data_IF_675048059030
#
_entry.id   IF_675048059030
#
_cell.length_a   1.000
_cell.length_b   1.000
_cell.length_c   1.000
_cell.angle_alpha   90.00
_cell.angle_beta   90.00
_cell.angle_gamma   90.00
#
_symmetry.space_group_name_H-M   'P 1'
#
loop_
_entity.id
_entity.type
_entity.pdbx_description
1 polymer ?
#
# COMPACT_ATOMS: atom_id res chain seq x y z
N UNK A 1 15.51 -40.59 -19.55
CA UNK A 1 14.18 -40.11 -20.08
C UNK A 1 14.30 -38.20 -20.54
N UNK A 2 14.22 -38.17 -21.69
CA UNK A 2 13.65 -36.67 -21.88
C UNK A 2 12.41 -35.74 -21.13
N UNK A 3 13.48 -34.84 -20.50
CA UNK A 3 12.38 -33.62 -19.70
C UNK A 3 12.10 -32.81 -20.24
N UNK A 4 10.67 -32.14 -20.07
CA UNK A 4 10.71 -30.48 -20.66
C UNK A 4 10.60 -30.14 -19.24
N UNK A 5 10.80 -28.50 -19.38
CA UNK A 5 10.88 -27.63 -18.37
C UNK A 5 10.62 -26.20 -18.63
N UNK A 6 9.05 -26.02 -18.03
CA UNK A 6 8.40 -24.79 -18.83
C UNK A 6 8.98 -23.86 -17.71
N UNK A 7 9.16 -22.60 -18.13
CA UNK A 7 9.58 -21.25 -17.47
C UNK A 7 8.29 -20.54 -17.48
N UNK A 8 7.55 -20.26 -16.45
CA UNK A 8 6.76 -19.58 -17.05
C UNK A 8 6.91 -18.12 -15.57
N UNK A 9 6.91 -16.93 -15.88
CA UNK A 9 6.32 -15.55 -15.39
C UNK A 9 4.94 -14.13 -15.62
N UNK A 10 5.10 -13.55 -14.85
CA UNK A 10 3.79 -12.57 -14.75
C UNK A 10 4.58 -11.74 -14.83
N UNK A 11 3.92 -10.72 -15.61
CA UNK A 11 4.19 -8.80 -15.71
C UNK A 11 3.18 -7.89 -15.39
N UNK A 12 3.27 -6.90 -14.63
CA UNK A 12 2.15 -5.46 -14.85
C UNK A 12 3.44 -4.48 -14.85
N UNK A 13 2.29 -4.02 -16.09
CA UNK A 13 3.42 -2.26 -16.78
C UNK A 13 3.05 -1.14 -15.86
N UNK A 14 3.17 -0.22 -16.15
CA UNK A 14 3.42 0.81 -15.72
C UNK A 14 2.04 1.80 -15.72
N UNK A 15 1.14 0.49 -16.95
CA UNK A 15 -0.32 1.56 -17.52
C UNK A 15 -1.33 0.62 -17.00
N UNK A 16 -0.52 -0.45 -15.80
CA UNK A 16 -1.60 -1.91 -14.98
C UNK A 16 -2.12 -2.36 -16.10
N UNK A 17 -1.34 -2.95 -17.04
CA UNK A 17 -1.31 -4.40 -18.36
C UNK A 17 -0.97 -5.51 -17.56
N UNK A 18 -1.47 -6.40 -17.07
CA UNK A 18 -1.03 -7.54 -16.97
C UNK A 18 -0.97 -8.48 -17.97
N UNK A 19 0.39 -9.42 -18.21
CA UNK A 19 0.39 -10.25 -19.21
C UNK A 19 1.32 -11.00 -18.25
N UNK A 20 1.67 -12.35 -19.19
CA UNK A 20 2.16 -13.73 -19.09
C UNK A 20 3.48 -13.91 -20.26
N UNK A 21 4.46 -14.32 -19.59
CA UNK A 21 5.27 -15.35 -20.31
C UNK A 21 5.71 -16.64 -20.46
N UNK A 22 6.00 -17.43 -21.64
CA UNK A 22 6.64 -18.96 -20.50
C UNK A 22 7.46 -18.95 -21.95
N UNK A 23 8.12 -19.93 -21.60
CA UNK A 23 9.22 -20.63 -22.52
C UNK A 23 9.68 -22.48 -21.91
N UNK A 24 9.80 -22.83 -22.91
CA UNK A 24 9.50 -24.58 -23.05
C UNK A 24 10.66 -25.02 -23.23
N UNK A 25 11.67 -25.42 -22.49
CA UNK A 25 12.98 -26.48 -22.28
C UNK A 25 13.35 -27.68 -22.61
N UNK A 26 14.03 -28.30 -23.66
CA UNK A 26 14.12 -29.49 -23.45
C UNK A 26 15.82 -29.81 -23.40
N UNK A 27 16.09 -30.56 -22.80
CA UNK A 27 18.05 -30.71 -21.91
C UNK A 27 18.55 -29.36 -22.37
N UNK A 28 17.96 -28.47 -22.01
CA UNK A 28 18.83 -27.02 -21.43
C UNK A 28 18.36 -26.46 -22.67
N UNK A 29 18.03 -26.60 -23.99
CA UNK A 29 18.09 -25.83 -25.03
C UNK A 29 16.52 -25.39 -25.33
N UNK A 30 15.94 -24.00 -25.12
CA UNK A 30 15.08 -23.68 -25.74
C UNK A 30 14.15 -23.87 -26.74
N UNK A 31 13.41 -24.82 -26.79
CA UNK A 31 12.21 -25.21 -28.22
C UNK A 31 11.19 -24.57 -28.55
N UNK A 32 10.45 -23.68 -27.43
CA UNK A 32 9.32 -23.23 -27.90
C UNK A 32 8.92 -22.05 -26.85
N UNK A 33 8.25 -20.83 -27.26
CA UNK A 33 7.87 -19.74 -26.42
C UNK A 33 6.55 -19.34 -26.80
N UNK A 34 6.33 -18.86 -25.74
CA UNK A 34 4.67 -17.93 -25.48
C UNK A 34 4.43 -16.78 -24.70
N UNK A 35 3.95 -16.10 -24.95
CA UNK A 35 3.35 -15.12 -24.25
C UNK A 35 1.77 -14.98 -24.85
N UNK A 36 1.16 -13.94 -24.07
CA UNK A 36 0.08 -13.20 -24.05
C UNK A 36 -0.39 -12.13 -22.96
N UNK A 37 -1.33 -11.37 -23.09
CA UNK A 37 -1.88 -10.51 -21.79
C UNK A 37 -3.29 -10.73 -21.53
N UNK A 38 -3.37 -10.37 -20.44
CA UNK A 38 -5.24 -10.34 -19.76
C UNK A 38 -5.47 -9.06 -19.82
N UNK A 39 -7.07 -9.33 -19.53
CA UNK A 39 -7.36 -8.60 -19.34
C UNK A 39 -7.39 -7.81 -17.71
N UNK A 40 -8.27 -6.98 -17.32
CA UNK A 40 -7.81 -6.13 -16.10
C UNK A 40 -7.52 -7.31 -14.85
N UNK A 41 -5.83 -7.49 -14.62
CA UNK A 41 -5.76 -8.46 -13.92
C UNK A 41 -4.45 -7.82 -12.83
N UNK A 42 -4.07 -8.97 -12.09
CA UNK A 42 -3.07 -8.77 -11.50
C UNK A 42 -2.32 -9.56 -11.76
N UNK A 43 -0.84 -9.41 -11.30
CA UNK A 43 0.89 -10.19 -11.63
C UNK A 43 0.27 -11.19 -11.26
N UNK A 44 -0.47 -11.73 -10.16
CA UNK A 44 -0.63 -13.06 -9.97
C UNK A 44 -1.45 -14.09 -10.69
N UNK A 45 -2.54 -13.33 -11.24
CA UNK A 45 -3.10 -13.88 -12.20
C UNK A 45 -2.40 -14.24 -13.37
N UNK A 46 -1.41 -13.20 -14.13
CA UNK A 46 -1.04 -13.55 -15.07
C UNK A 46 0.48 -14.61 -15.02
N UNK A 47 0.64 -15.05 -13.58
CA UNK A 47 1.94 -15.98 -13.46
C UNK A 47 0.84 -17.35 -13.40
N UNK A 48 -0.43 -17.42 -12.79
CA UNK A 48 -1.64 -18.85 -13.14
C UNK A 48 -1.35 -18.86 -14.47
N UNK A 49 -2.07 -17.73 -15.21
CA UNK A 49 -2.14 -18.18 -16.72
C UNK A 49 -1.05 -18.44 -17.33
N UNK A 50 0.21 -17.91 -17.34
CA UNK A 50 1.41 -18.40 -17.85
C UNK A 50 1.57 -19.67 -17.38
N UNK A 51 1.86 -20.38 -16.25
CA UNK A 51 2.21 -22.05 -15.93
C UNK A 51 0.90 -22.84 -16.83
N UNK A 52 -0.42 -22.45 -16.75
CA UNK A 52 -1.03 -22.86 -17.33
C UNK A 52 -1.32 -23.05 -18.96
N UNK A 53 -0.83 -22.15 -20.07
CA UNK A 53 -0.56 -21.71 -21.15
C UNK A 53 1.06 -22.63 -21.89
N UNK A 54 1.83 -22.44 -20.66
CA UNK A 54 2.94 -23.26 -20.60
C UNK A 54 2.93 -24.88 -20.73
N UNK A 55 1.93 -24.97 -19.62
CA UNK A 55 1.69 -26.48 -19.78
C UNK A 55 0.69 -27.42 -20.16
N UNK A 56 -0.18 -26.45 -21.30
CA UNK A 56 -0.75 -27.07 -22.23
C UNK A 56 0.19 -27.16 -23.50
N UNK A 57 0.82 -25.97 -23.54
CA UNK A 57 1.99 -25.77 -25.08
C UNK A 57 3.12 -27.04 -24.87
N UNK A 58 3.44 -27.60 -23.52
CA UNK A 58 4.30 -28.40 -23.01
C UNK A 58 3.61 -29.87 -23.14
N UNK A 59 2.32 -29.68 -23.09
CA UNK A 59 1.97 -31.26 -23.19
C UNK A 59 1.59 -31.71 -25.03
N UNK A 60 1.32 -29.99 -25.36
CA UNK A 60 1.23 -30.68 -27.31
C UNK A 60 2.58 -30.78 -27.17
N UNK A 61 3.78 -30.85 -27.23
CA UNK A 61 5.17 -31.24 -27.57
C UNK A 61 5.67 -32.20 -26.93
N UNK A 62 4.76 -33.00 -26.15
CA UNK A 62 5.36 -34.20 -25.36
C UNK A 62 4.96 -35.05 -26.35
N UNK A 63 6.25 -36.10 -26.48
CA UNK A 63 6.31 -37.15 -27.15
C UNK A 63 6.07 -38.35 -26.41
N UNK A 64 6.00 -38.74 -24.91
CA UNK A 64 5.39 -40.29 -24.45
C UNK A 64 5.30 -39.51 -23.17
N UNK A 65 3.73 -40.41 -22.78
CA UNK A 65 3.16 -39.95 -21.70
C UNK A 65 3.71 -40.15 -20.13
N UNK A 66 4.89 -40.69 -20.48
CA UNK A 66 6.05 -40.81 -19.26
C UNK A 66 6.89 -39.65 -18.99
N UNK A 67 7.48 -38.90 -20.45
CA UNK A 67 8.52 -38.07 -20.00
C UNK A 67 7.90 -36.85 -18.97
N UNK A 68 9.12 -36.57 -18.03
CA UNK A 68 8.54 -35.47 -17.16
C UNK A 68 8.12 -34.05 -17.29
N UNK A 69 7.48 -33.18 -16.48
CA UNK A 69 7.28 -32.01 -17.07
C UNK A 69 7.51 -31.27 -15.70
N UNK A 70 8.40 -30.31 -15.94
CA UNK A 70 8.76 -29.06 -14.65
C UNK A 70 8.31 -27.85 -15.22
N UNK A 71 7.01 -27.74 -14.28
CA UNK A 71 6.81 -26.42 -14.34
C UNK A 71 7.32 -25.19 -13.22
N UNK A 72 8.17 -24.41 -13.63
CA UNK A 72 9.00 -23.53 -12.87
C UNK A 72 8.44 -21.94 -12.93
N UNK A 73 8.47 -21.52 -11.82
CA UNK A 73 8.29 -19.97 -11.68
C UNK A 73 8.93 -19.33 -10.41
N UNK A 74 8.83 -18.07 -10.53
CA UNK A 74 9.25 -17.42 -9.15
C UNK A 74 8.21 -16.61 -8.27
N UNK A 75 6.73 -16.74 -8.29
CA UNK A 75 6.24 -16.28 -7.64
C UNK A 75 5.41 -17.49 -6.47
N UNK A 76 5.73 -17.79 -5.57
CA UNK A 76 5.86 -18.87 -4.65
C UNK A 76 4.09 -18.97 -4.19
N UNK A 77 3.44 -18.02 -4.13
CA UNK A 77 2.18 -17.85 -3.98
C UNK A 77 1.42 -18.59 -5.06
N UNK A 78 1.57 -18.32 -6.20
CA UNK A 78 1.14 -18.86 -7.11
C UNK A 78 1.53 -20.53 -7.29
N UNK A 79 2.75 -20.74 -7.09
CA UNK A 79 3.08 -22.24 -7.13
C UNK A 79 2.47 -22.74 -6.27
N UNK A 80 2.06 -22.40 -5.17
CA UNK A 80 1.29 -23.09 -3.60
C UNK A 80 -0.09 -23.75 -4.47
N UNK A 81 -0.66 -22.33 -4.99
CA UNK A 81 -2.11 -22.85 -5.75
C UNK A 81 -2.03 -23.50 -6.53
N UNK A 82 -0.50 -23.64 -7.46
CA UNK A 82 -1.00 -24.63 -8.56
C UNK A 82 -0.69 -26.28 -8.31
N UNK A 83 -0.20 -26.29 -6.81
CA UNK A 83 0.12 -27.43 -6.56
C UNK A 83 -1.24 -28.33 -5.53
N UNK A 84 -2.44 -27.43 -5.17
CA UNK A 84 -3.38 -28.18 -4.54
C UNK A 84 -4.29 -26.67 -4.03
N UNK A 85 -4.33 -25.44 -3.77
CA UNK A 85 -5.10 -24.61 -3.11
C UNK A 85 -5.17 -23.60 -3.86
N UNK A 86 -6.26 -24.19 -4.88
CA UNK A 86 -6.56 -22.49 -6.09
C UNK A 86 -7.05 -21.68 -4.95
N UNK A 87 -6.64 -20.33 -5.58
CA UNK A 87 -6.82 -19.03 -5.05
C UNK A 87 -8.41 -18.63 -5.92
N UNK A 88 -9.03 -17.95 -5.34
CA UNK A 88 -10.56 -17.48 -5.36
C UNK A 88 -10.27 -16.42 -6.58
N UNK A 89 -8.82 -15.70 -6.91
CA UNK A 89 -9.04 -15.22 -8.23
C UNK A 89 -8.32 -16.14 -9.71
N UNK A 90 -8.56 -15.80 -10.64
CA UNK A 90 -8.61 -16.88 -11.34
C UNK A 90 -8.70 -18.61 -11.42
N UNK A 91 -9.71 -18.54 -10.46
CA UNK A 91 -10.06 -20.08 -9.88
C UNK A 91 -10.00 -21.00 -10.84
N UNK A 92 -10.47 -20.63 -12.50
CA UNK A 92 -10.54 -21.46 -13.41
C UNK A 92 -9.27 -22.15 -13.98
N UNK A 93 -8.36 -20.94 -13.75
CA UNK A 93 -6.88 -21.48 -14.26
C UNK A 93 -6.26 -22.20 -13.39
N UNK A 94 -6.58 -22.34 -12.03
CA UNK A 94 -5.71 -23.25 -11.06
C UNK A 94 -6.44 -24.93 -11.23
N UNK A 95 -7.80 -24.72 -11.48
CA UNK A 95 -8.84 -25.92 -11.48
C UNK A 95 -8.63 -26.54 -12.70
N UNK A 96 -8.18 -25.72 -14.03
CA UNK A 96 -7.95 -26.16 -15.05
C UNK A 96 -6.32 -27.06 -15.03
N UNK A 97 -5.48 -26.10 -14.60
CA UNK A 97 -4.11 -26.34 -14.33
C UNK A 97 -3.70 -27.78 -13.72
N UNK A 98 -5.08 -27.53 -12.58
CA UNK A 98 -4.58 -29.40 -11.42
C UNK A 98 -5.50 -30.42 -12.13
N UNK A 99 -6.24 -30.27 -12.94
CA UNK A 99 -7.07 -30.99 -13.98
C UNK A 99 -6.08 -31.71 -15.44
N UNK A 100 -5.06 -31.16 -15.58
CA UNK A 100 -4.46 -31.05 -16.62
C UNK A 100 -3.27 -32.22 -15.70
N UNK A 101 -2.52 -31.83 -14.38
CA UNK A 101 -2.02 -32.64 -13.91
C UNK A 101 -2.54 -33.65 -13.49
N UNK A 102 -3.43 -33.70 -12.83
CA UNK A 102 -4.14 -35.16 -12.43
C UNK A 102 -4.74 -35.98 -13.77
N UNK A 103 -4.72 -35.59 -14.69
CA UNK A 103 -5.03 -36.69 -15.90
C UNK A 103 -3.70 -37.02 -16.92
N UNK A 104 -2.92 -36.61 -16.97
CA UNK A 104 -1.35 -36.63 -17.73
C UNK A 104 -0.35 -37.22 -17.06
N UNK A 105 -0.30 -37.29 -15.51
CA UNK A 105 1.15 -37.76 -14.73
C UNK A 105 2.42 -36.99 -15.17
N UNK A 106 3.19 -37.25 -14.17
CA UNK A 106 4.52 -36.25 -14.26
C UNK A 106 5.27 -35.39 -14.40
N UNK A 107 3.94 -34.46 -14.11
CA UNK A 107 4.06 -32.87 -14.09
C UNK A 107 4.15 -32.84 -12.74
N UNK A 108 5.43 -31.89 -12.23
CA UNK A 108 5.61 -31.07 -11.24
C UNK A 108 5.91 -29.93 -10.87
N UNK A 109 5.24 -29.17 -10.17
CA UNK A 109 5.46 -27.66 -9.80
C UNK A 109 6.66 -27.24 -9.12
N UNK A 110 7.49 -26.42 -9.35
CA UNK A 110 8.79 -26.37 -9.05
C UNK A 110 8.95 -24.74 -8.74
N UNK A 111 9.33 -24.08 -7.75
CA UNK A 111 9.22 -22.80 -7.19
C UNK A 111 10.93 -22.51 -7.41
N UNK A 112 11.30 -21.62 -8.22
CA UNK A 112 13.00 -21.27 -8.82
C UNK A 112 12.53 -19.15 -7.88
N UNK A 113 13.98 -19.58 -7.60
CA UNK A 113 14.36 -17.93 -6.96
C UNK A 113 14.38 -16.84 -8.53
N UNK A 114 13.15 -15.59 -8.07
CA UNK A 114 13.52 -14.56 -9.38
C UNK A 114 14.55 -14.06 -9.65
N UNK A 115 15.07 -13.19 -10.71
CA UNK A 115 16.36 -12.16 -10.92
C UNK A 115 17.64 -13.01 -10.14
N UNK A 116 17.71 -14.38 -10.59
CA UNK A 116 18.80 -15.14 -10.19
C UNK A 116 19.60 -15.81 -11.11
N UNK A 117 19.42 -15.12 -12.42
CA UNK A 117 20.09 -15.45 -13.61
C UNK A 117 19.78 -16.96 -14.22
N UNK A 118 18.99 -17.30 -13.87
CA UNK A 118 18.20 -19.02 -14.87
C UNK A 118 17.75 -18.25 -16.07
N UNK A 119 18.35 -18.84 -16.86
CA UNK A 119 17.93 -18.30 -18.17
C UNK A 119 16.82 -18.33 -18.68
N UNK A 120 16.21 -19.59 -18.56
CA UNK A 120 14.64 -20.07 -18.51
C UNK A 120 13.58 -18.74 -18.17
N UNK A 121 14.00 -18.46 -16.57
CA UNK A 121 13.11 -17.31 -16.11
C UNK A 121 12.98 -16.33 -16.91
N UNK A 122 14.21 -15.91 -16.87
CA UNK A 122 14.93 -14.67 -17.19
C UNK A 122 14.45 -14.49 -19.10
N UNK A 123 13.87 -15.59 -19.72
CA UNK A 123 13.55 -15.34 -20.38
C UNK A 123 11.60 -15.58 -20.86
N UNK A 124 11.52 -16.06 -19.97
CA UNK A 124 10.05 -15.78 -19.25
C UNK A 124 9.60 -14.56 -19.34
N UNK A 125 10.24 -13.87 -18.13
CA UNK A 125 10.05 -12.59 -17.39
C UNK A 125 10.46 -11.39 -18.85
N UNK A 126 11.46 -11.39 -19.65
CA UNK A 126 11.00 -10.64 -20.99
C UNK A 126 9.87 -11.22 -21.83
N UNK A 127 9.46 -12.21 -21.80
CA UNK A 127 8.33 -12.59 -22.76
C UNK A 127 6.87 -11.92 -22.06
N UNK A 128 7.04 -12.24 -20.75
CA UNK A 128 5.82 -11.34 -20.36
C UNK A 128 6.00 -9.99 -20.05
N UNK A 129 6.72 -9.27 -19.82
CA UNK A 129 7.56 -7.96 -20.45
C UNK A 129 6.76 -7.20 -21.81
N UNK A 130 7.23 -7.82 -22.82
CA UNK A 130 7.22 -7.75 -24.20
C UNK A 130 5.46 -7.61 -23.95
N UNK A 131 4.77 -8.63 -23.79
CA UNK A 131 3.72 -9.11 -24.20
C UNK A 131 2.59 -7.90 -23.66
N UNK A 132 3.32 -7.28 -22.80
CA UNK A 132 2.22 -6.19 -21.88
C UNK A 132 1.61 -4.84 -23.11
N UNK A 133 2.41 -5.17 -23.84
CA UNK A 133 2.62 -4.05 -25.31
C UNK A 133 0.93 -4.57 -26.02
N UNK A 134 0.86 -5.69 -26.13
CA UNK A 134 -0.23 -6.30 -26.89
C UNK A 134 -1.50 -5.90 -26.86
N UNK A 135 -2.60 -5.83 -27.45
CA UNK A 135 -3.81 -5.22 -27.52
C UNK A 135 -4.14 -6.44 -26.47
N UNK A 136 -5.29 -5.83 -25.25
CA UNK A 136 -6.01 -6.21 -24.69
C UNK A 136 -7.13 -7.46 -25.09
N UNK A 137 -7.11 -8.66 -24.77
CA UNK A 137 -8.18 -9.71 -25.76
C UNK A 137 -9.98 -9.23 -25.31
N UNK A 138 -10.11 -9.41 -26.41
CA UNK A 138 -11.42 -8.65 -26.59
C UNK A 138 -12.53 -9.68 -25.49
N UNK A 139 -13.37 -8.77 -25.30
CA UNK A 139 -14.35 -9.29 -24.15
C UNK A 139 -13.87 -9.58 -23.32
N UNK A 140 -12.66 -9.37 -22.40
CA UNK A 140 -11.90 -9.74 -21.32
C UNK A 140 -12.26 -8.91 -19.91
N UNK A 141 -12.32 -9.86 -19.04
CA UNK A 141 -13.27 -9.59 -17.84
C UNK A 141 -12.16 -9.43 -16.82
N UNK A 142 -12.11 -8.36 -15.42
CA UNK A 142 -11.28 -8.28 -14.91
C UNK A 142 -11.34 -9.48 -13.66
N UNK A 143 -10.19 -9.66 -13.37
CA UNK A 143 -10.10 -10.95 -12.14
C UNK A 143 -10.60 -10.52 -10.78
N UNK A 144 -10.76 -10.86 -9.64
CA UNK A 144 -11.03 -10.68 -8.59
C UNK A 144 -10.15 -10.12 -7.45
N UNK A 145 -9.41 -10.94 -7.98
CA UNK A 145 -7.83 -9.61 -7.22
C UNK A 145 -7.84 -7.77 -8.01
N UNK A 146 -7.63 -7.75 -9.46
CA UNK A 146 -7.86 -6.68 -10.03
C UNK A 146 -9.20 -5.95 -8.85
N UNK A 147 -10.19 -6.63 -8.97
CA UNK A 147 -11.73 -5.77 -8.72
C UNK A 147 -10.80 -5.65 -6.99
N UNK A 148 -10.62 -5.98 -6.22
CA UNK A 148 -10.53 -6.21 -5.07
C UNK A 148 -9.37 -5.27 -4.82
N UNK A 149 -8.53 -4.53 -5.22
CA UNK A 149 -7.74 -3.74 -5.62
C UNK A 149 -8.12 -2.89 -5.68
N UNK A 150 -9.03 -2.35 -6.57
CA UNK A 150 -9.53 -1.83 -7.33
C UNK A 150 -10.25 -0.93 -5.97
N UNK A 151 -11.27 -1.85 -6.04
CA UNK A 151 -12.34 -1.46 -4.43
C UNK A 151 -11.59 -0.81 -2.69
N UNK A 152 -10.24 -1.48 -2.89
CA UNK A 152 -9.42 -1.00 -2.05
C UNK A 152 -8.44 0.46 -2.06
N UNK A 153 -9.05 0.88 -3.24
CA UNK A 153 -7.76 1.66 -4.12
C UNK A 153 -8.49 3.48 -4.51
N UNK A 154 -9.94 2.93 -5.33
CA UNK A 154 -10.61 4.13 -5.37
C UNK A 154 -10.93 5.26 -3.99
N UNK A 155 -11.61 4.19 -3.30
CA UNK A 155 -12.37 5.76 -1.81
C UNK A 155 -10.83 6.48 -1.07
N UNK A 156 -9.23 5.58 -1.29
CA UNK A 156 -8.77 6.48 -0.94
C UNK A 156 -8.44 7.34 -1.68
N UNK A 157 -7.81 7.40 -3.49
CA UNK A 157 -7.86 8.18 -3.86
C UNK A 157 -8.90 9.36 -3.71
N UNK A 158 -10.62 8.86 -4.13
CA UNK A 158 -11.37 10.02 -3.74
C UNK A 158 -10.92 11.08 -2.72
N UNK A 159 -10.90 9.87 -1.46
CA UNK A 159 -10.48 11.05 -0.02
C UNK A 159 -9.48 11.94 0.00
N UNK A 160 -8.36 11.49 -0.86
CA UNK A 160 -7.16 12.59 -1.12
C UNK A 160 -7.39 13.80 -1.58
N UNK A 161 -8.37 13.35 -3.32
CA UNK A 161 -8.65 14.59 -4.21
C UNK A 161 -10.07 15.40 -3.10
N UNK A 162 -11.11 14.73 -2.27
CA UNK A 162 -11.46 16.07 -1.83
C UNK A 162 -10.80 17.00 -0.26
N UNK A 163 -9.90 15.72 -0.12
CA UNK A 163 -9.27 16.39 1.00
C UNK A 163 -8.07 17.47 0.35
N UNK A 164 -7.94 17.67 -0.64
CA UNK A 164 -6.40 18.69 -0.71
C UNK A 164 -7.99 19.84 -1.49
N UNK A 165 -9.05 20.06 -1.64
CA UNK A 165 -9.50 20.45 -2.31
C UNK A 165 -10.56 21.59 -1.25
N UNK A 166 -10.63 20.36 0.07
CA UNK A 166 -11.85 20.90 1.01
C UNK A 166 -11.07 21.23 2.50
N UNK A 167 -10.21 20.95 2.84
CA UNK A 167 -8.96 20.60 3.80
C UNK A 167 -9.47 22.05 4.28
N UNK A 168 -9.73 22.28 5.28
CA UNK A 168 -9.58 23.77 6.59
C UNK A 168 -7.99 24.51 6.39
N UNK A 169 -8.34 25.79 6.29
CA UNK A 169 -7.42 26.65 5.67
C UNK A 169 -5.95 26.22 7.23
N UNK A 170 -6.53 26.08 8.43
CA UNK A 170 -5.62 25.41 9.36
C UNK A 170 -4.66 24.28 9.23
N UNK A 171 -5.25 23.24 8.88
CA UNK A 171 -5.13 21.88 8.51
C UNK A 171 -4.04 22.44 7.60
N UNK A 172 -4.16 22.58 6.23
CA UNK A 172 -3.26 23.39 5.16
C UNK A 172 -2.24 23.92 5.94
N UNK A 173 -1.93 24.67 6.76
CA UNK A 173 -0.83 25.71 7.22
C UNK A 173 -0.34 24.33 8.34
N UNK A 174 -1.24 23.46 8.79
CA UNK A 174 -0.51 22.25 10.03
C UNK A 174 0.53 21.02 8.62
N UNK A 175 0.26 20.95 7.48
CA UNK A 175 0.32 19.81 6.46
C UNK A 175 0.27 18.60 7.36
N UNK A 176 -1.27 18.53 7.11
CA UNK A 176 -2.08 17.37 7.92
C UNK A 176 -2.41 16.64 6.68
N UNK A 177 -2.08 15.62 6.05
CA UNK A 177 -2.13 14.59 5.03
C UNK A 177 -3.46 13.94 5.19
N UNK A 178 -4.70 13.79 3.99
CA UNK A 178 -5.53 12.84 4.17
C UNK A 178 -4.97 11.42 4.47
N UNK A 179 -5.64 10.81 5.16
CA UNK A 179 -5.65 9.42 5.74
C UNK A 179 -7.00 8.70 6.10
N UNK A 180 -6.84 7.70 5.47
CA UNK A 180 -7.95 6.34 5.66
C UNK A 180 -7.64 5.45 6.71
N UNK A 181 -6.10 5.59 6.76
CA UNK A 181 -5.83 4.54 8.46
C UNK A 181 -6.14 5.39 9.51
N UNK A 182 -5.62 4.85 10.06
CA UNK A 182 -5.85 5.09 12.17
C UNK A 182 -4.18 6.14 12.23
N UNK A 183 -4.68 7.31 12.44
CA UNK A 183 -3.67 8.47 12.31
C UNK A 183 -2.69 8.00 13.91
N UNK A 184 -1.13 8.24 14.12
CA UNK A 184 -0.51 7.71 15.45
C UNK A 184 -1.11 8.03 16.45
N UNK A 185 -1.26 9.47 16.49
CA UNK A 185 -1.92 10.52 17.27
C UNK A 185 -2.67 9.50 18.29
N UNK A 186 -3.66 8.78 17.55
CA UNK A 186 -5.20 8.32 17.96
C UNK A 186 -4.45 7.28 19.26
N UNK A 187 -2.98 7.03 19.19
CA UNK A 187 -2.34 6.04 20.20
C UNK A 187 -2.38 6.92 21.55
N UNK A 188 -2.47 8.60 21.51
CA UNK A 188 -2.15 8.99 22.92
C UNK A 188 -3.30 8.63 23.76
N UNK A 189 -2.81 9.40 25.32
CA UNK A 189 -3.48 8.99 26.04
C UNK A 189 -4.86 10.13 25.94
N UNK A 190 -5.90 9.95 26.26
CA UNK A 190 -7.06 10.76 26.19
C UNK A 190 -7.14 12.55 26.46
N UNK A 191 -6.47 12.76 26.94
CA UNK A 191 -5.97 14.20 27.87
C UNK A 191 -5.19 14.80 26.73
N UNK A 192 -3.98 13.85 25.47
CA UNK A 192 -3.26 14.62 25.48
C UNK A 192 -3.76 14.63 23.87
N UNK A 193 -4.11 13.87 23.49
CA UNK A 193 -5.25 13.85 22.39
C UNK A 193 -6.25 14.55 22.08
N UNK A 194 -7.35 14.80 23.46
CA UNK A 194 -7.67 16.53 23.29
C UNK A 194 -7.09 17.72 23.48
N UNK A 195 -5.87 17.94 23.65
CA UNK A 195 -5.35 19.52 23.45
C UNK A 195 -4.99 19.43 21.92
N UNK A 196 -4.14 18.12 21.65
CA UNK A 196 -3.52 18.08 20.28
C UNK A 196 -4.61 18.56 19.05
N UNK A 197 -5.64 17.42 19.52
CA UNK A 197 -7.36 17.99 18.50
C UNK A 197 -7.56 19.34 18.54
N UNK A 198 -7.70 20.07 19.85
CA UNK A 198 -8.28 21.17 19.83
C UNK A 198 -7.11 22.41 19.10
N UNK A 199 -5.88 22.25 19.41
CA UNK A 199 -5.18 23.12 19.02
C UNK A 199 -5.04 22.75 17.27
N UNK A 200 -5.43 21.92 16.71
CA UNK A 200 -5.19 21.16 15.07
C UNK A 200 -6.66 22.17 14.63
N UNK A 201 -8.24 21.98 15.86
CA UNK A 201 -9.35 22.34 15.00
C UNK A 201 -9.56 24.06 15.37
N UNK A 202 -9.31 24.72 16.12
CA UNK A 202 -9.22 25.95 16.82
C UNK A 202 -10.38 25.70 17.90
N UNK A 203 -11.09 24.15 18.15
CA UNK A 203 -12.06 23.95 18.87
C UNK A 203 -11.78 23.70 20.41
N UNK A 204 -11.17 24.22 21.12
CA UNK A 204 -10.72 24.09 22.46
C UNK A 204 -10.97 25.44 23.40
N UNK A 205 -10.46 25.45 24.30
CA UNK A 205 -10.12 26.79 25.65
C UNK A 205 -9.41 27.87 25.24
N UNK A 206 -9.68 28.58 23.98
CA UNK A 206 -8.77 29.63 23.30
C UNK A 206 -9.92 30.48 23.20
N UNK A 207 -9.51 31.81 23.48
CA UNK A 207 -9.82 33.00 23.35
C UNK A 207 -10.87 33.10 22.18
N UNK A 208 -10.50 33.05 21.09
CA UNK A 208 -10.76 33.59 19.51
C UNK A 208 -12.34 32.35 19.75
N UNK A 209 -12.05 30.71 20.12
CA UNK A 209 -13.39 30.09 20.16
C UNK A 209 -14.37 31.09 20.81
N UNK A 210 -13.86 31.05 22.13
CA UNK A 210 -15.80 31.50 23.09
C UNK A 210 -15.72 32.79 22.70
N UNK A 211 -15.23 33.95 22.34
CA UNK A 211 -15.84 34.91 21.63
C UNK A 211 -16.93 34.27 20.43
N UNK A 212 -16.65 33.57 19.40
CA UNK A 212 -17.22 33.11 18.56
C UNK A 212 -18.49 32.54 18.69
N UNK A 213 -18.19 32.07 20.02
CA UNK A 213 -19.91 31.48 20.29
C UNK A 213 -20.00 32.28 21.84
N UNK A 214 -20.19 33.35 21.72
CA UNK A 214 -20.52 34.24 23.38
C UNK A 214 -20.42 33.33 24.14
N UNK A 215 -19.41 32.85 25.00
CA UNK A 215 -19.03 32.05 25.91
C UNK A 215 -18.92 33.51 27.44
N UNK A 216 -19.85 34.15 28.07
CA UNK A 216 -19.63 34.73 28.84
C UNK A 216 -18.57 34.34 30.18
N UNK A 217 -18.29 33.22 30.55
CA UNK A 217 -17.88 32.90 31.99
C UNK A 217 -16.77 31.96 31.35
N UNK A 218 -16.29 32.34 30.19
CA UNK A 218 -14.89 31.84 29.69
C UNK A 218 -13.57 32.75 30.18
N UNK A 219 -12.78 31.95 30.59
CA UNK A 219 -11.44 32.88 30.85
C UNK A 219 -10.30 33.06 29.98
N UNK A 220 -10.48 34.08 28.99
CA UNK A 220 -10.02 34.10 28.09
C UNK A 220 -8.37 34.14 27.99
N UNK A 221 -8.07 34.71 28.74
CA UNK A 221 -6.29 34.68 29.48
C UNK A 221 -5.28 34.17 29.77
N UNK A 222 -4.53 33.30 29.94
CA UNK A 222 -3.74 32.45 30.73
C UNK A 222 -3.26 32.80 31.99
N UNK A 223 -3.01 31.81 32.84
CA UNK A 223 -2.38 32.83 33.96
C UNK A 223 -1.02 33.58 33.58
N UNK A 224 -0.54 33.92 32.57
CA UNK A 224 0.40 34.35 32.48
C UNK A 224 0.58 35.96 32.06
N UNK A 225 -1.16 36.06 31.94
CA UNK A 225 -1.57 37.34 31.35
C UNK A 225 -1.51 37.74 30.12
N UNK A 226 -1.32 36.65 29.13
CA UNK A 226 -1.42 36.60 27.49
C UNK A 226 -3.00 35.72 27.45
N UNK A 227 -3.73 36.07 26.27
CA UNK A 227 -4.33 35.70 25.45
C UNK A 227 -4.10 34.28 25.19
N UNK A 228 -5.49 33.67 25.29
CA UNK A 228 -5.59 31.98 25.25
C UNK A 228 -5.19 31.67 23.51
N UNK A 229 -4.34 31.01 23.44
CA UNK A 229 -4.42 30.64 21.99
C UNK A 229 -3.67 29.55 21.85
N UNK A 230 -3.90 28.61 20.16
CA UNK A 230 -3.57 27.12 20.07
C UNK A 230 -1.89 27.11 20.19
N UNK A 231 -1.31 28.19 19.84
CA UNK A 231 0.44 28.24 20.11
C UNK A 231 0.71 29.41 21.50
N UNK A 232 -0.53 29.52 22.46
CA UNK A 232 0.17 30.09 23.51
C UNK A 232 1.48 29.44 24.52
N UNK A 233 1.35 28.09 24.49
CA UNK A 233 2.08 27.09 25.29
C UNK A 233 3.88 26.90 24.60
N UNK A 234 3.94 27.74 23.67
CA UNK A 234 5.19 27.91 22.66
C UNK A 234 5.93 29.33 23.08
N UNK A 235 4.60 30.13 23.45
CA UNK A 235 5.64 31.49 23.96
C UNK A 235 5.28 31.77 25.61
N UNK A 236 4.64 31.14 26.51
CA UNK A 236 3.78 31.43 27.18
C UNK A 236 5.38 31.71 28.79
N UNK A 237 5.67 32.99 28.68
CA UNK A 237 6.35 33.39 29.93
C UNK A 237 6.30 32.33 31.23
N UNK A 238 5.53 31.99 31.55
CA UNK A 238 5.31 30.52 32.94
C UNK A 238 5.71 29.11 32.65
N UNK A 239 6.08 28.78 31.04
CA UNK A 239 7.04 27.33 30.80
C UNK A 239 8.78 27.51 31.08
N UNK A 240 9.08 26.66 32.29
CA UNK A 240 10.22 27.10 32.63
C UNK A 240 11.05 26.81 31.38
N UNK A 241 12.16 27.48 31.15
CA UNK A 241 13.24 27.62 30.36
C UNK A 241 13.71 26.42 29.40
N UNK A 242 14.27 25.59 30.37
CA UNK A 242 14.60 24.32 30.38
C UNK A 242 13.57 23.23 29.16
N UNK A 243 12.10 23.58 29.47
CA UNK A 243 10.98 22.97 28.31
C UNK A 243 10.77 23.63 27.12
N UNK A 244 11.54 25.05 26.73
CA UNK A 244 10.83 25.73 26.18
C UNK A 244 11.49 24.99 24.64
N UNK A 245 10.87 24.81 23.78
CA UNK A 245 11.00 24.27 22.61
C UNK A 245 12.11 25.94 21.45
N UNK A 246 12.90 25.10 21.27
CA UNK A 246 13.65 26.44 19.82
C UNK A 246 12.81 26.61 18.69
N UNK A 247 12.72 27.51 18.92
CA UNK A 247 11.72 28.13 17.45
C UNK A 247 12.18 28.61 16.17
N UNK A 248 13.72 28.57 16.48
CA UNK A 248 14.40 29.02 15.54
C UNK A 248 14.62 28.08 13.75
N UNK A 249 14.74 28.53 12.59
CA UNK A 249 15.23 29.78 12.64
C UNK A 249 13.18 30.14 12.13
N UNK A 250 12.49 29.89 12.32
CA UNK A 250 11.16 30.01 11.71
C UNK A 250 10.03 29.87 12.62
N UNK A 251 9.63 30.57 13.23
CA UNK A 251 8.73 30.03 14.51
C UNK A 251 7.79 29.68 14.26
N UNK A 252 6.83 29.85 13.23
CA UNK A 252 5.50 29.50 12.51
C UNK A 252 5.82 28.43 12.04
N UNK A 253 7.26 28.20 11.24
CA UNK A 253 7.44 26.41 10.93
C UNK A 253 7.38 25.83 12.01
N UNK A 254 8.03 25.76 12.93
CA UNK A 254 8.49 25.38 14.21
C UNK A 254 7.23 25.17 15.25
N UNK A 255 6.43 25.74 15.12
CA UNK A 255 4.80 25.51 15.98
C UNK A 255 3.74 24.75 15.25
N UNK A 256 4.25 24.74 14.11
CA UNK A 256 3.36 24.83 12.75
C UNK A 256 3.79 22.69 12.79
N UNK A 257 5.13 22.40 12.41
CA UNK A 257 5.42 21.28 12.79
C UNK A 257 5.24 20.49 13.96
N UNK A 258 5.09 21.30 15.42
CA UNK A 258 5.00 20.74 16.26
C UNK A 258 3.20 20.38 16.98
N UNK A 259 2.59 21.28 16.19
CA UNK A 259 0.96 21.05 15.77
C UNK A 259 0.58 20.06 15.31
N UNK A 260 1.12 20.26 14.05
CA UNK A 260 1.11 19.14 12.61
C UNK A 260 1.77 18.20 13.41
N UNK A 261 2.56 17.67 12.04
CA UNK A 261 3.31 15.95 11.85
C UNK A 261 3.77 15.53 13.02
N UNK A 262 4.48 16.76 13.35
CA UNK A 262 5.58 16.29 14.96
C UNK A 262 5.20 17.01 16.18
N UNK A 263 3.81 15.82 16.10
CA UNK A 263 2.68 16.31 17.65
C UNK A 263 3.55 15.78 18.65
N UNK A 264 4.59 14.80 18.36
CA UNK A 264 5.02 14.48 20.00
C UNK A 264 5.76 15.60 20.89
N UNK A 265 6.91 17.21 20.18
CA UNK A 265 7.08 17.75 20.60
C UNK A 265 6.05 18.47 21.18
N UNK A 266 4.78 18.78 20.64
CA UNK A 266 3.63 19.48 21.58
C UNK A 266 2.90 18.80 22.90
N UNK A 267 3.14 17.58 22.35
CA UNK A 267 2.59 16.52 23.72
C UNK A 267 3.47 16.37 25.08
N UNK A 268 4.93 16.56 24.64
CA UNK A 268 5.85 16.63 26.03
C UNK A 268 6.17 17.72 26.41
N UNK A 269 6.36 18.85 25.44
CA UNK A 269 6.44 20.34 25.86
C UNK A 269 4.97 20.19 27.18
N UNK A 270 3.69 19.65 26.55
CA UNK A 270 2.50 20.26 27.31
C UNK A 270 2.53 19.17 28.76
N UNK A 271 3.23 18.06 28.25
CA UNK A 271 3.52 17.46 30.01
C UNK A 271 3.93 17.83 30.51
N UNK A 272 6.05 18.23 29.71
CA UNK A 272 6.85 18.58 30.58
C UNK A 272 6.65 19.77 31.57
N UNK A 273 5.87 20.68 31.42
CA UNK A 273 5.59 21.81 31.44
C UNK A 273 4.37 21.89 32.60
N UNK A 274 3.74 20.74 32.58
CA UNK A 274 2.21 20.44 33.22
C UNK A 274 1.39 21.47 32.36
N UNK A 275 1.41 22.30 31.19
CA UNK A 275 0.99 23.58 30.82
C UNK A 275 -0.90 24.08 31.10
N UNK A 276 -1.41 22.97 30.90
CA UNK A 276 -2.94 22.36 30.82
C UNK A 276 -3.42 22.06 32.30
N UNK A 277 -2.38 22.13 32.94
CA UNK A 277 -2.81 21.53 34.42
C UNK A 277 -2.68 22.62 35.06
N UNK A 278 -1.50 23.49 35.88
CA UNK A 278 -0.74 24.07 36.15
C UNK A 278 -0.85 25.73 35.88
N UNK A 279 -0.09 26.11 34.61
CA UNK A 279 -0.08 27.39 34.06
C UNK A 279 -1.24 27.83 33.08
N UNK A 280 -2.10 27.07 32.10
CA UNK A 280 -2.90 27.96 31.52
C UNK A 280 -4.13 26.73 31.57
N UNK A 281 -4.91 26.01 32.91
CA UNK A 281 -5.88 25.64 32.99
C UNK A 281 -6.99 25.81 32.40
N UNK A 282 -8.39 24.72 32.10
CA UNK A 282 -9.73 25.10 31.69
C UNK A 282 -10.16 25.77 32.54
N UNK A 283 -10.89 27.04 32.38
CA UNK A 283 -11.78 27.67 33.25
C UNK A 283 -12.69 28.66 32.72
#
# INVERSE_FOLDING_TARGET
PLTLVVYSDGSLSSEGAASYGFTIHQNNIPIFDGSGRLGPAEVFDAEATGALEGLKAALNLRELATQNIFICLDNLAAATCLRGTPSESSQNVFLEFQALTTSHGAIQVRWVPGHSNIPGNEQADKLAKAASSLPEPEGAQPTLAYLRRIARQKPKEAFQAWWSTSAPEQYKRLNLKATTGCPPELSLPRAALHHLLAARSLHGDFAAYHERFAHNDARLVCSCGRRKAPDHIFYCRKVPLRHRMRLAPSPNTAVNLAIGRDFSKFIDLSKDSAFFGKICPRY
#
